data_IF_224188921246
#
_entry.id   IF_224188921246
#
_cell.length_a   1.000
_cell.length_b   1.000
_cell.length_c   1.000
_cell.angle_alpha   90.00
_cell.angle_beta   90.00
_cell.angle_gamma   90.00
#
_symmetry.space_group_name_H-M   'P 1'
#
loop_
_entity.id
_entity.type
_entity.pdbx_description
1 polymer ?
#
# COMPACT_ATOMS: atom_id res chain seq x y z
N UNK A 1 74.01 101.97 2.89
CA UNK A 1 73.12 100.90 3.31
C UNK A 1 72.27 100.33 2.20
N UNK A 2 73.24 99.01 1.65
CA UNK A 2 72.98 99.02 0.20
C UNK A 2 73.51 96.97 0.34
N UNK A 3 73.77 97.00 1.54
CA UNK A 3 74.50 94.92 1.55
C UNK A 3 73.58 94.54 2.56
N UNK A 4 72.33 94.95 2.50
CA UNK A 4 71.74 93.95 3.26
C UNK A 4 70.07 93.10 3.04
N UNK A 5 70.43 94.38 1.68
CA UNK A 5 69.12 93.64 0.81
C UNK A 5 69.42 92.08 0.15
N UNK A 6 70.58 91.68 -0.50
CA UNK A 6 70.50 90.72 -1.14
C UNK A 6 71.08 89.39 -0.38
N UNK A 7 70.93 89.59 0.98
CA UNK A 7 70.91 88.03 1.77
C UNK A 7 69.43 87.49 1.76
N UNK A 8 68.62 88.36 1.76
CA UNK A 8 66.93 87.93 1.43
C UNK A 8 66.46 87.21 0.45
N UNK A 9 67.39 87.66 -0.74
CA UNK A 9 67.04 87.11 -2.26
C UNK A 9 67.44 85.53 -2.03
N UNK A 10 68.34 85.43 -1.42
CA UNK A 10 69.34 83.95 -1.94
C UNK A 10 68.41 82.78 -0.84
N UNK A 11 68.05 83.26 0.45
CA UNK A 11 67.20 82.55 0.85
C UNK A 11 65.82 81.62 0.57
N UNK A 12 65.24 82.42 -0.79
CA UNK A 12 63.74 82.19 -1.47
C UNK A 12 63.64 81.41 -2.12
N UNK A 13 65.33 81.18 -2.85
CA UNK A 13 65.41 80.54 -3.86
C UNK A 13 65.83 78.91 -3.07
N UNK A 14 66.38 78.17 -2.36
CA UNK A 14 66.31 77.00 -1.64
C UNK A 14 65.00 76.70 -1.40
N UNK A 15 64.58 76.97 -1.39
CA UNK A 15 63.21 76.28 -0.21
C UNK A 15 62.00 76.28 -1.29
N UNK A 16 62.42 75.58 -2.59
CA UNK A 16 61.37 74.55 -3.21
C UNK A 16 61.36 73.35 -2.63
N UNK A 17 60.74 72.74 -1.60
CA UNK A 17 60.21 71.46 -1.33
C UNK A 17 60.14 70.75 -2.96
N UNK A 18 60.74 69.43 -3.33
CA UNK A 18 60.34 68.64 -4.41
C UNK A 18 59.05 68.02 -3.80
N UNK A 19 57.97 68.18 -4.15
CA UNK A 19 56.42 68.08 -4.31
C UNK A 19 56.43 66.90 -5.54
N UNK A 20 57.35 65.11 -5.27
CA UNK A 20 57.06 64.75 -6.45
C UNK A 20 57.24 63.27 -5.95
N UNK A 21 57.19 63.18 -4.24
CA UNK A 21 57.48 61.56 -3.83
C UNK A 21 56.13 61.14 -3.07
N UNK A 22 55.13 61.85 -2.96
CA UNK A 22 54.38 61.57 -1.87
C UNK A 22 52.78 60.78 -2.85
N UNK A 23 52.77 61.27 -3.88
CA UNK A 23 51.48 60.58 -4.63
C UNK A 23 52.00 59.11 -4.70
N UNK A 24 52.91 58.73 -5.35
CA UNK A 24 52.55 57.74 -5.84
C UNK A 24 52.64 56.09 -4.52
N UNK A 25 52.65 57.09 -3.50
CA UNK A 25 52.67 55.68 -2.06
C UNK A 25 51.04 55.62 -1.95
N UNK A 26 50.46 56.38 -2.29
CA UNK A 26 48.52 56.33 -2.03
C UNK A 26 47.97 55.66 -3.33
N UNK A 27 48.56 55.68 -4.44
CA UNK A 27 48.06 55.04 -5.96
C UNK A 27 48.38 53.66 -5.40
N UNK A 28 49.83 53.41 -5.15
CA UNK A 28 49.54 51.58 -4.84
C UNK A 28 48.96 50.86 -3.38
N UNK A 29 48.62 51.93 -2.57
CA UNK A 29 47.97 51.41 -1.33
C UNK A 29 46.38 51.17 -1.72
N UNK A 30 46.26 51.81 -2.89
CA UNK A 30 44.46 51.71 -3.21
C UNK A 30 44.88 50.67 -4.46
N UNK A 31 45.77 50.43 -5.48
CA UNK A 31 45.50 49.42 -6.12
C UNK A 31 45.80 48.14 -5.56
N UNK A 32 46.49 48.00 -4.66
CA UNK A 32 46.64 46.86 -3.45
C UNK A 32 45.17 46.09 -2.70
N UNK A 33 44.82 47.41 -1.98
CA UNK A 33 43.61 47.33 -1.39
C UNK A 33 42.22 46.51 -2.67
N UNK A 34 42.41 47.22 -3.77
CA UNK A 34 41.34 46.43 -5.10
C UNK A 34 41.89 44.81 -5.12
N UNK A 35 43.24 44.98 -5.56
CA UNK A 35 43.49 43.68 -5.94
C UNK A 35 43.05 42.58 -5.42
N UNK A 36 43.33 42.74 -3.48
CA UNK A 36 42.90 42.32 -2.22
C UNK A 36 41.43 42.45 -2.23
N UNK A 37 40.81 42.81 -2.19
CA UNK A 37 39.12 42.30 -2.60
C UNK A 37 38.86 42.14 -3.94
N UNK A 38 39.50 41.87 -4.76
CA UNK A 38 38.51 41.53 -5.68
C UNK A 38 39.11 39.80 -5.72
N UNK A 39 40.42 39.39 -5.34
CA UNK A 39 40.93 37.95 -5.03
C UNK A 39 39.70 37.27 -3.48
N UNK A 40 39.60 38.42 -2.32
CA UNK A 40 38.34 38.11 -1.55
C UNK A 40 36.78 37.56 -2.55
N UNK A 41 36.91 38.33 -3.18
CA UNK A 41 35.52 38.35 -4.15
C UNK A 41 35.55 36.97 -4.62
N UNK A 42 36.56 36.60 -5.15
CA UNK A 42 36.60 35.26 -6.13
C UNK A 42 36.64 34.22 -5.50
N UNK A 43 37.48 34.11 -4.00
CA UNK A 43 37.72 32.96 -3.53
C UNK A 43 35.88 32.86 -2.48
N UNK A 44 34.92 33.74 -1.67
CA UNK A 44 33.88 33.59 -1.81
C UNK A 44 33.07 33.50 -2.59
N UNK A 45 33.15 33.71 -4.00
CA UNK A 45 32.15 33.15 -5.35
C UNK A 45 32.81 31.28 -5.41
N UNK A 46 33.92 30.96 -5.22
CA UNK A 46 34.17 29.16 -5.47
C UNK A 46 33.47 28.78 -4.30
N UNK A 47 33.61 29.75 -2.93
CA UNK A 47 32.98 29.02 -1.64
C UNK A 47 31.82 28.66 -1.90
N UNK A 48 30.84 29.62 -2.28
CA UNK A 48 29.64 29.84 -2.38
C UNK A 48 29.39 28.69 -3.47
N UNK A 49 29.50 28.16 -5.08
CA UNK A 49 29.67 27.72 -5.97
C UNK A 49 29.87 25.85 -5.20
N UNK A 50 30.46 25.87 -4.28
CA UNK A 50 31.30 24.41 -4.38
C UNK A 50 29.94 23.93 -3.29
N UNK A 51 29.84 24.71 -2.37
CA UNK A 51 28.50 24.69 -1.48
C UNK A 51 27.26 24.19 -1.70
N UNK A 52 26.96 24.95 -3.17
CA UNK A 52 25.67 24.94 -4.11
C UNK A 52 26.04 23.33 -4.54
N UNK A 53 27.36 22.92 -5.59
CA UNK A 53 27.12 21.89 -5.67
C UNK A 53 27.41 20.67 -4.82
N UNK A 54 27.73 20.84 -3.33
CA UNK A 54 27.30 19.85 -2.29
C UNK A 54 25.58 19.96 -2.27
N UNK A 55 25.00 20.78 -1.87
CA UNK A 55 23.64 20.89 -1.53
C UNK A 55 22.72 19.95 -2.86
N UNK A 56 23.16 20.50 -4.01
CA UNK A 56 22.73 19.90 -5.38
C UNK A 56 23.11 17.95 -5.38
N UNK A 57 24.12 18.02 -5.29
CA UNK A 57 24.45 15.83 -4.58
C UNK A 57 23.52 15.82 -3.73
N UNK A 58 24.06 16.50 -2.38
CA UNK A 58 22.53 15.81 -1.02
C UNK A 58 20.78 15.72 -1.68
N UNK A 59 20.51 16.69 -2.03
CA UNK A 59 18.98 16.61 -2.99
C UNK A 59 19.08 15.68 -3.80
N UNK A 60 19.85 15.27 -4.51
CA UNK A 60 19.52 14.18 -5.75
C UNK A 60 19.56 12.45 -5.06
N UNK A 61 20.36 12.51 -3.75
CA UNK A 61 20.52 11.23 -3.42
C UNK A 61 19.34 11.10 -2.44
N UNK A 62 19.10 12.32 -1.87
CA UNK A 62 17.83 12.54 -0.80
C UNK A 62 16.21 12.25 -2.20
N UNK A 63 16.12 12.21 -3.43
CA UNK A 63 15.54 12.09 -3.98
C UNK A 63 15.54 10.52 -4.40
N UNK A 64 16.30 10.12 -4.65
CA UNK A 64 16.67 8.77 -5.35
C UNK A 64 16.64 7.65 -4.23
N UNK A 65 16.52 7.87 -2.53
CA UNK A 65 16.37 7.41 -1.86
C UNK A 65 14.57 7.00 -1.48
N UNK A 66 13.67 8.31 -1.62
CA UNK A 66 12.67 8.58 -1.55
C UNK A 66 12.00 7.68 -3.00
N UNK A 67 12.82 7.70 -3.91
CA UNK A 67 11.89 6.78 -4.86
C UNK A 67 12.53 5.30 -4.62
N UNK A 68 13.60 4.57 -4.08
CA UNK A 68 13.71 3.56 -3.84
C UNK A 68 12.56 2.81 -3.05
N UNK A 69 12.46 3.72 -1.53
CA UNK A 69 11.41 3.61 -0.68
C UNK A 69 9.99 3.43 -0.97
N UNK A 70 9.37 4.26 -2.24
CA UNK A 70 8.40 4.50 -2.57
C UNK A 70 8.07 2.87 -3.48
N UNK A 71 9.23 2.53 -4.15
CA UNK A 71 8.80 1.28 -5.13
C UNK A 71 9.34 0.10 -3.99
N UNK A 72 9.42 -0.27 -2.81
CA UNK A 72 10.01 -0.57 -2.05
C UNK A 72 8.37 -1.03 -1.25
N UNK A 73 7.56 0.32 -0.83
CA UNK A 73 6.04 0.45 -0.24
C UNK A 73 5.18 -0.35 -1.12
N UNK A 74 5.36 -0.26 -2.34
CA UNK A 74 4.69 -0.31 -3.46
C UNK A 74 4.50 -1.97 -3.79
N UNK A 75 5.38 -2.64 -3.82
CA UNK A 75 6.08 -3.91 -3.68
C UNK A 75 5.47 -4.74 -2.50
N UNK A 76 5.63 -4.04 -1.63
CA UNK A 76 5.41 -4.92 -0.08
C UNK A 76 3.23 -4.38 -0.02
N UNK A 77 2.90 -3.50 -0.64
CA UNK A 77 1.78 -3.68 -0.76
C UNK A 77 1.12 -5.24 -1.54
N UNK A 78 1.88 -5.29 -3.12
CA UNK A 78 1.45 -6.10 -4.16
C UNK A 78 1.62 -7.29 -3.74
N UNK A 79 2.48 -7.78 -2.56
CA UNK A 79 2.68 -9.32 -2.34
C UNK A 79 1.95 -9.36 -0.68
N UNK A 80 1.17 -8.27 -0.22
CA UNK A 80 0.11 -8.53 0.48
C UNK A 80 -1.08 -8.86 0.24
N UNK A 81 -1.48 -8.27 -0.93
CA UNK A 81 -2.65 -8.52 -1.90
C UNK A 81 -2.92 -9.64 -2.47
N UNK A 82 -1.79 -10.30 -2.95
CA UNK A 82 -1.60 -11.40 -3.71
C UNK A 82 -1.58 -12.90 -2.77
N UNK A 83 -1.00 -12.55 -1.48
CA UNK A 83 -0.83 -13.71 -0.49
C UNK A 83 -2.47 -13.84 0.06
N UNK A 84 -2.90 -12.82 0.04
CA UNK A 84 -4.23 -13.09 0.63
C UNK A 84 -5.73 -13.59 -0.07
N UNK A 85 -5.05 -13.68 -1.58
CA UNK A 85 -5.95 -14.80 -2.66
C UNK A 85 -5.71 -15.79 -3.14
N UNK A 86 -4.94 -16.41 -2.31
CA UNK A 86 -4.20 -18.00 -1.97
C UNK A 86 -4.98 -18.76 -0.63
N UNK A 87 -5.83 -18.25 -0.18
CA UNK A 87 -6.60 -18.64 0.84
C UNK A 87 -7.57 -19.37 0.31
N UNK A 88 -7.42 -20.04 -0.77
CA UNK A 88 -8.45 -21.33 -1.07
C UNK A 88 -8.57 -22.41 -0.31
N UNK A 89 -9.57 -22.56 0.13
CA UNK A 89 -10.02 -23.86 0.72
C UNK A 89 -9.78 -25.17 -0.36
N UNK A 90 -8.92 -25.83 0.47
CA UNK A 90 -8.95 -27.15 -0.27
C UNK A 90 -10.07 -28.26 -1.11
N UNK A 91 -10.99 -27.93 -1.86
CA UNK A 91 -11.63 -28.57 -2.74
C UNK A 91 -11.38 -30.26 -3.65
N UNK A 92 -10.05 -30.17 -3.56
CA UNK A 92 -9.19 -31.58 -3.60
C UNK A 92 -9.33 -32.86 -2.52
N UNK A 93 -9.24 -32.17 -1.41
CA UNK A 93 -9.53 -32.99 -0.34
C UNK A 93 -10.39 -34.27 -0.55
N UNK A 94 -10.10 -35.40 -0.31
CA UNK A 94 -10.83 -36.66 -0.52
C UNK A 94 -12.41 -37.04 -0.16
N UNK A 95 -12.12 -36.45 0.86
CA UNK A 95 -14.03 -36.66 1.42
C UNK A 95 -14.80 -35.45 0.82
N UNK A 96 -14.56 -34.63 -0.52
CA UNK A 96 -15.38 -33.96 -1.08
C UNK A 96 -15.15 -34.58 -2.41
N UNK A 97 -14.44 -36.10 -2.95
CA UNK A 97 -14.13 -36.39 -4.27
C UNK A 97 -15.04 -37.93 -4.61
N UNK A 98 -15.58 -38.01 -2.71
CA UNK A 98 -16.38 -39.22 -2.73
C UNK A 98 -17.31 -39.89 -3.93
N UNK A 99 -17.99 -40.81 -3.58
CA UNK A 99 -18.87 -41.56 -4.69
C UNK A 99 -20.62 -41.04 -4.28
N UNK A 100 -20.26 -40.27 -2.96
CA UNK A 100 -21.65 -39.74 -2.68
C UNK A 100 -21.86 -38.42 -3.22
N UNK A 101 -20.99 -37.80 -3.63
CA UNK A 101 -21.11 -36.73 -4.03
C UNK A 101 -21.32 -36.77 -6.05
N UNK A 102 -22.29 -36.37 -6.15
CA UNK A 102 -22.67 -36.67 -8.00
C UNK A 102 -22.27 -35.23 -8.83
N UNK A 103 -21.68 -34.55 -9.40
CA UNK A 103 -21.78 -33.26 -10.04
C UNK A 103 -23.00 -33.59 -10.66
N UNK A 104 -23.68 -32.31 -10.90
CA UNK A 104 -24.63 -32.11 -11.45
C UNK A 104 -24.21 -31.00 -12.70
N UNK A 105 -24.15 -32.06 -13.79
CA UNK A 105 -23.46 -31.18 -15.14
C UNK A 105 -24.28 -29.96 -15.81
N UNK A 106 -25.75 -29.62 -15.20
CA UNK A 106 -26.40 -28.65 -15.47
C UNK A 106 -27.29 -28.06 -14.67
N UNK A 107 -26.60 -27.09 -13.39
CA UNK A 107 -27.84 -26.51 -12.83
C UNK A 107 -28.22 -24.97 -13.12
N UNK A 108 -29.18 -24.62 -12.80
CA UNK A 108 -29.74 -23.31 -13.12
C UNK A 108 -28.97 -22.55 -12.17
N UNK A 109 -28.56 -21.86 -12.48
CA UNK A 109 -27.58 -20.66 -11.52
C UNK A 109 -28.94 -19.47 -10.40
N UNK A 110 -28.35 -20.80 -9.51
CA UNK A 110 -29.88 -19.62 -8.33
C UNK A 110 -28.98 -18.86 -8.14
N UNK A 111 -30.57 -18.14 -7.48
CA UNK A 111 -30.14 -16.67 -7.42
C UNK A 111 -29.67 -16.34 -6.26
N UNK A 112 -28.47 -16.77 -5.72
CA UNK A 112 -27.90 -16.64 -4.11
C UNK A 112 -27.92 -15.29 -3.64
N UNK A 113 -28.54 -14.93 -2.63
CA UNK A 113 -28.90 -13.77 -1.83
C UNK A 113 -27.29 -13.27 -1.34
N UNK A 114 -25.79 -14.01 -1.38
CA UNK A 114 -25.06 -13.85 -0.72
C UNK A 114 -23.94 -13.98 -1.47
N UNK A 115 -22.66 -12.98 -1.29
CA UNK A 115 -21.63 -12.90 -2.39
C UNK A 115 -20.89 -13.74 -1.83
N UNK A 116 -19.69 -14.72 -2.80
CA UNK A 116 -18.96 -15.44 -2.40
C UNK A 116 -17.64 -14.81 -1.96
N UNK A 117 -17.02 -15.66 -0.84
CA UNK A 117 -16.06 -14.88 -0.16
C UNK A 117 -16.52 -13.95 0.91
N UNK A 118 -17.51 -13.66 0.50
CA UNK A 118 -18.13 -12.43 1.61
C UNK A 118 -17.78 -13.09 3.33
N UNK A 119 -17.34 -12.54 4.18
CA UNK A 119 -16.93 -12.72 5.47
C UNK A 119 -18.17 -12.82 6.38
N UNK A 120 -18.42 -13.55 7.48
CA UNK A 120 -18.91 -14.23 8.43
C UNK A 120 -19.54 -12.65 9.14
N UNK A 121 -18.74 -12.12 9.34
CA UNK A 121 -18.97 -10.84 10.27
C UNK A 121 -19.70 -9.49 8.97
N UNK A 122 -19.50 -9.67 8.52
CA UNK A 122 -19.98 -8.68 7.67
C UNK A 122 -21.47 -9.20 7.08
N UNK A 123 -22.03 -10.17 7.59
CA UNK A 123 -23.43 -10.41 7.08
C UNK A 123 -24.35 -9.19 7.92
N UNK A 124 -25.30 -8.84 6.75
CA UNK A 124 -26.51 -8.04 6.86
C UNK A 124 -26.82 -8.78 8.64
N UNK A 125 -27.35 -7.74 9.53
CA UNK A 125 -27.82 -7.52 10.46
C UNK A 125 -29.79 -8.68 10.59
N UNK A 126 -30.04 -8.88 9.52
CA UNK A 126 -31.36 -9.38 8.91
C UNK A 126 -30.88 -10.72 8.17
N UNK A 127 -29.58 -11.60 9.03
CA UNK A 127 -29.52 -12.96 8.56
C UNK A 127 -29.22 -13.70 9.71
N UNK A 128 -30.16 -14.73 10.35
CA UNK A 128 -29.79 -15.64 11.62
C UNK A 128 -29.06 -16.91 11.07
N UNK A 129 -27.71 -16.60 11.90
CA UNK A 129 -26.79 -17.74 11.72
C UNK A 129 -26.21 -18.48 12.72
N UNK A 130 -26.44 -19.67 12.66
CA UNK A 130 -26.38 -20.50 14.03
C UNK A 130 -25.12 -21.92 13.44
N UNK A 131 -23.55 -21.61 14.66
CA UNK A 131 -22.44 -22.02 14.42
C UNK A 131 -23.61 -23.78 14.39
N UNK A 132 -23.01 -24.62 13.67
CA UNK A 132 -23.06 -26.31 13.44
C UNK A 132 -21.90 -26.71 14.46
N UNK A 133 -22.04 -26.95 16.10
CA UNK A 133 -21.02 -27.63 16.46
C UNK A 133 -20.91 -29.02 16.59
N UNK A 134 -20.95 -29.98 15.36
CA UNK A 134 -20.92 -31.00 15.17
C UNK A 134 -20.19 -31.64 15.05
N UNK A 135 -19.59 -33.11 15.11
CA UNK A 135 -18.45 -33.59 14.90
C UNK A 135 -18.54 -34.63 13.40
N UNK A 136 -19.73 -35.02 13.40
CA UNK A 136 -20.17 -35.52 12.13
C UNK A 136 -19.86 -34.71 10.64
N UNK A 137 -20.64 -33.42 11.13
CA UNK A 137 -20.40 -32.27 9.84
C UNK A 137 -19.02 -31.90 9.70
N UNK A 138 -18.18 -31.69 10.53
CA UNK A 138 -16.25 -31.50 10.69
C UNK A 138 -15.65 -32.76 9.37
N UNK A 139 -16.30 -34.11 9.87
CA UNK A 139 -15.59 -34.92 9.42
C UNK A 139 -15.66 -35.53 7.95
N UNK A 140 -17.23 -34.44 7.70
CA UNK A 140 -17.71 -34.78 6.12
C UNK A 140 -17.23 -33.29 5.72
N UNK A 141 -16.96 -32.03 6.15
CA UNK A 141 -16.66 -30.91 5.42
C UNK A 141 -14.75 -30.75 6.44
N UNK A 142 -14.20 -30.93 6.18
CA UNK A 142 -12.52 -30.75 6.96
C UNK A 142 -11.88 -29.76 6.24
N UNK A 143 -11.74 -28.66 7.21
CA UNK A 143 -11.37 -27.49 7.00
C UNK A 143 -12.58 -26.01 6.97
N UNK A 144 -13.85 -26.73 6.82
CA UNK A 144 -15.04 -25.89 7.00
C UNK A 144 -15.90 -25.89 7.81
N UNK A 145 -15.82 -24.50 8.13
CA UNK A 145 -17.04 -23.90 9.19
C UNK A 145 -18.55 -24.06 8.73
N UNK A 146 -19.30 -25.06 9.41
CA UNK A 146 -20.81 -24.77 8.94
C UNK A 146 -21.49 -23.90 9.91
N UNK A 147 -22.64 -22.88 8.91
CA UNK A 147 -23.66 -22.40 9.47
C UNK A 147 -25.06 -22.61 9.36
N UNK A 148 -25.98 -23.09 10.23
CA UNK A 148 -27.01 -23.12 9.63
C UNK A 148 -27.72 -21.54 9.50
N UNK A 149 -27.81 -21.51 8.55
CA UNK A 149 -28.85 -20.37 7.92
C UNK A 149 -30.84 -20.43 7.71
N UNK A 150 -31.00 -19.43 8.69
CA UNK A 150 -32.42 -19.15 8.27
C UNK A 150 -32.91 -18.22 7.95
N UNK A 151 -33.76 -18.09 6.74
CA UNK A 151 -34.57 -17.14 6.23
C UNK A 151 -35.20 -16.28 7.08
N UNK A 152 -35.55 -15.56 8.03
CA UNK A 152 -36.50 -14.44 8.58
C UNK A 152 -37.03 -13.46 8.15
N UNK A 153 -36.45 -12.99 7.16
CA UNK A 153 -37.23 -11.90 6.56
C UNK A 153 -37.91 -12.22 5.04
N UNK A 154 -37.54 -13.04 4.51
CA UNK A 154 -38.74 -13.31 3.45
C UNK A 154 -37.56 -12.93 2.09
N UNK A 155 -35.98 -12.59 2.26
CA UNK A 155 -34.89 -11.93 1.34
C UNK A 155 -34.64 -12.90 0.51
N UNK A 156 -34.95 -14.46 1.31
CA UNK A 156 -35.13 -15.47 0.38
C UNK A 156 -33.99 -16.29 -0.44
N UNK A 157 -33.14 -17.27 -0.67
CA UNK A 157 -32.78 -17.90 -1.57
C UNK A 157 -33.44 -18.88 -2.84
N UNK A 158 -33.59 -18.83 -3.69
CA UNK A 158 -34.34 -19.45 -4.69
C UNK A 158 -33.27 -20.14 -5.51
N UNK A 159 -34.08 -22.02 -5.28
CA UNK A 159 -33.55 -22.77 -6.24
C UNK A 159 -34.57 -23.74 -7.09
N UNK A 160 -34.39 -23.72 -8.40
CA UNK A 160 -35.83 -24.70 -9.37
C UNK A 160 -37.03 -23.80 -8.83
N UNK A 161 -37.55 -22.17 -8.60
CA UNK A 161 -38.63 -21.81 -8.25
C UNK A 161 -38.74 -22.19 -6.85
N UNK A 162 -38.37 -23.18 -5.69
CA UNK A 162 -38.38 -23.45 -4.78
C UNK A 162 -37.47 -22.50 -3.55
N UNK A 163 -38.34 -21.89 -2.85
CA UNK A 163 -37.80 -21.17 -2.02
C UNK A 163 -36.93 -21.66 -0.42
N UNK A 164 -35.62 -21.81 -0.51
CA UNK A 164 -34.84 -22.30 0.15
C UNK A 164 -34.93 -21.42 1.10
N UNK A 165 -35.50 -22.19 2.57
CA UNK A 165 -35.80 -21.16 4.10
C UNK A 165 -34.89 -21.59 4.88
N UNK A 166 -33.72 -22.84 4.93
CA UNK A 166 -33.10 -23.36 5.48
C UNK A 166 -31.98 -24.00 4.77
N UNK A 167 -30.58 -23.30 4.89
CA UNK A 167 -29.16 -23.36 4.14
C UNK A 167 -28.42 -24.22 5.72
N UNK A 168 -27.16 -25.00 5.09
CA UNK A 168 -25.82 -24.55 5.86
C UNK A 168 -24.95 -23.84 4.96
N UNK A 169 -24.46 -22.72 5.29
CA UNK A 169 -23.20 -21.84 4.97
C UNK A 169 -21.91 -22.00 5.29
N UNK A 170 -21.30 -22.77 4.24
CA UNK A 170 -19.86 -23.18 4.87
C UNK A 170 -18.75 -22.25 4.29
N UNK A 171 -18.03 -21.72 5.75
CA UNK A 171 -16.66 -20.67 5.68
C UNK A 171 -15.57 -21.73 5.63
N UNK A 172 -14.30 -21.25 5.27
CA UNK A 172 -13.38 -21.66 5.18
C UNK A 172 -12.34 -21.20 6.56
N UNK A 173 -11.35 -21.09 6.55
CA UNK A 173 -10.42 -20.95 7.65
C UNK A 173 -10.57 -19.39 8.09
N UNK A 174 -10.59 -18.35 7.03
CA UNK A 174 -10.42 -16.88 6.85
C UNK A 174 -11.69 -16.44 7.31
N UNK A 175 -12.78 -17.19 7.54
CA UNK A 175 -14.44 -16.57 7.13
C UNK A 175 -14.71 -16.08 6.43
N UNK A 176 -14.55 -16.57 5.46
CA UNK A 176 -15.26 -16.50 3.95
C UNK A 176 -16.12 -17.15 3.66
N UNK A 177 -17.22 -17.17 2.99
CA UNK A 177 -18.25 -17.93 2.46
C UNK A 177 -17.71 -18.54 0.80
N UNK A 178 -17.43 -20.17 1.05
CA UNK A 178 -16.99 -20.64 -0.30
C UNK A 178 -17.84 -21.59 -0.53
N UNK A 179 -18.75 -22.33 0.34
CA UNK A 179 -20.07 -22.99 -0.13
C UNK A 179 -21.64 -23.09 0.25
N UNK A 180 -22.42 -23.36 -0.14
CA UNK A 180 -24.23 -23.66 0.50
C UNK A 180 -24.41 -24.95 0.33
N UNK A 181 -24.96 -25.32 1.30
CA UNK A 181 -25.41 -26.49 1.28
C UNK A 181 -27.24 -26.63 1.81
N UNK A 182 -28.03 -27.38 1.01
CA UNK A 182 -29.36 -27.44 1.16
C UNK A 182 -30.04 -28.60 1.16
N UNK A 183 -31.43 -28.94 1.24
CA UNK A 183 -32.11 -29.92 0.79
C UNK A 183 -32.94 -29.53 0.02
N UNK A 184 -33.50 -30.63 -1.28
CA UNK A 184 -34.50 -30.45 -2.29
C UNK A 184 -34.40 -31.53 -2.65
N UNK A 185 -35.92 -31.72 -3.02
CA UNK A 185 -36.26 -32.89 -3.11
C UNK A 185 -35.95 -34.23 -2.73
N UNK A 186 -35.42 -34.15 -1.21
CA UNK A 186 -35.02 -35.46 -0.44
C UNK A 186 -33.75 -35.67 -0.70
N UNK A 187 -32.84 -34.90 -1.64
CA UNK A 187 -31.15 -34.69 -1.87
C UNK A 187 -30.88 -33.14 -0.82
N UNK A 188 -29.36 -33.37 -0.72
CA UNK A 188 -28.75 -32.63 -0.36
C UNK A 188 -27.86 -31.85 -1.40
N UNK A 189 -28.32 -30.39 -1.47
CA UNK A 189 -27.30 -29.95 -3.03
C UNK A 189 -25.72 -28.91 -2.28
N UNK A 190 -25.10 -29.46 -2.66
CA UNK A 190 -23.98 -28.53 -2.25
C UNK A 190 -23.37 -27.40 -3.87
N UNK A 191 -23.90 -25.69 -3.33
CA UNK A 191 -23.03 -24.75 -4.78
C UNK A 191 -21.84 -24.67 -4.21
N UNK A 192 -20.52 -24.63 -4.49
CA UNK A 192 -19.33 -23.99 -4.53
C UNK A 192 -19.30 -22.14 -5.09
N UNK A 193 -18.27 -21.95 -4.41
CA UNK A 193 -17.97 -20.69 -5.00
C UNK A 193 -16.78 -20.79 -6.51
N UNK A 194 -16.76 -21.76 -7.06
CA UNK A 194 -15.93 -22.04 -8.48
C UNK A 194 -17.10 -23.00 -9.20
N UNK A 195 -18.28 -22.61 -9.17
CA UNK A 195 -19.86 -22.77 -9.85
C UNK A 195 -20.12 -24.32 -9.83
N UNK A 196 -19.00 -25.10 -9.05
CA UNK A 196 -19.99 -26.45 -9.37
C UNK A 196 -20.67 -26.84 -8.25
N UNK A 197 -21.80 -27.55 -9.04
CA UNK A 197 -22.65 -28.22 -8.21
C UNK A 197 -22.51 -29.91 -7.36
N UNK A 198 -23.12 -30.26 -6.87
CA UNK A 198 -22.96 -31.68 -6.05
C UNK A 198 -23.99 -32.10 -5.72
N UNK A 199 -24.87 -33.25 -5.63
CA UNK A 199 -25.67 -33.98 -4.79
C UNK A 199 -25.25 -34.60 -3.89
N UNK A 200 -26.17 -35.22 -2.72
CA UNK A 200 -25.80 -36.12 -1.95
C UNK A 200 -26.62 -36.63 -0.97
N UNK A 201 -27.40 -38.03 -1.45
CA UNK A 201 -28.14 -38.88 -1.17
C UNK A 201 -27.70 -39.77 0.19
N UNK A 202 -26.84 -39.20 1.03
CA UNK A 202 -26.45 -40.06 2.64
C UNK A 202 -28.02 -39.75 3.32
N UNK A 203 -28.03 -40.49 3.63
CA UNK A 203 -28.98 -40.27 4.89
C UNK A 203 -29.05 -39.95 6.03
N UNK A 204 -27.42 -39.43 6.36
CA UNK A 204 -27.14 -38.46 7.47
C UNK A 204 -27.82 -36.72 7.13
N UNK A 205 -27.62 -36.07 6.10
CA UNK A 205 -28.10 -35.06 5.53
C UNK A 205 -30.21 -35.28 5.81
N UNK A 206 -30.58 -36.22 5.24
CA UNK A 206 -32.54 -36.44 5.39
C UNK A 206 -32.48 -36.14 6.89
N UNK A 207 -32.20 -37.20 7.76
CA UNK A 207 -32.24 -37.25 9.14
C UNK A 207 -31.84 -35.85 10.09
N UNK A 208 -30.74 -34.97 9.68
CA UNK A 208 -30.47 -33.59 10.30
C UNK A 208 -31.27 -32.61 9.82
N UNK A 209 -31.79 -32.50 8.98
CA UNK A 209 -32.95 -31.67 8.12
C UNK A 209 -34.29 -31.90 8.79
N UNK A 210 -34.21 -33.09 8.89
CA UNK A 210 -35.60 -33.29 9.82
C UNK A 210 -36.04 -33.33 10.86
N UNK A 211 -35.29 -32.89 11.56
CA UNK A 211 -35.08 -32.14 12.97
C UNK A 211 -34.58 -30.73 12.93
#
# INVERSE_FOLDING_TARGET
MKRIIILCLVMFVLSIPSVTKAENNINYRQHANLQDNYNLAEQARGQQERDKQQRERVERDKQQRERVERDRHEQRHHQRVDRRRDGHHDWSHPKYNQKHWRPVERSYRAHIPFKWHERFDRHSVQHHMILIENHEWHDRFPGLRPYRWIDRHGAGFWYHNHRVVNAIMFYNDYDELVSIGFFHNGVFILIRDDDCYYENHDTFFSLWFST
#
